data_IF_950946662701
#
_entry.id   IF_950946662701
#
_cell.length_a   1.000
_cell.length_b   1.000
_cell.length_c   1.000
_cell.angle_alpha   90.00
_cell.angle_beta   90.00
_cell.angle_gamma   90.00
#
_symmetry.space_group_name_H-M   'P 1'
#
loop_
_entity.id
_entity.type
_entity.pdbx_description
1 polymer ?
#
# COMPACT_ATOMS: atom_id res chain seq x y z
N UNK A 1 -44.93 -12.68 -22.27
CA UNK A 1 -45.02 -11.50 -21.10
C UNK A 1 -43.91 -12.32 -20.15
N UNK A 2 -43.02 -11.69 -19.98
CA UNK A 2 -41.77 -12.06 -18.59
C UNK A 2 -41.96 -10.70 -18.10
N UNK A 3 -41.48 -10.87 -16.38
CA UNK A 3 -42.35 -9.79 -15.31
C UNK A 3 -40.38 -9.26 -14.88
N UNK A 4 -40.08 -7.74 -15.32
CA UNK A 4 -39.47 -7.06 -14.30
C UNK A 4 -38.68 -7.89 -13.48
N UNK A 5 -37.90 -8.32 -12.64
CA UNK A 5 -38.05 -8.40 -10.98
C UNK A 5 -37.20 -7.13 -11.03
N UNK A 6 -37.90 -6.06 -10.64
CA UNK A 6 -37.07 -4.31 -9.76
C UNK A 6 -35.83 -5.00 -8.42
N UNK A 7 -34.87 -4.01 -9.23
CA UNK A 7 -33.73 -4.18 -8.39
C UNK A 7 -34.07 -3.83 -7.07
N UNK A 8 -33.51 -3.34 -5.83
CA UNK A 8 -33.57 -3.15 -4.43
C UNK A 8 -32.43 -1.48 -4.86
N UNK A 9 -32.92 -0.70 -4.07
CA UNK A 9 -32.51 0.49 -4.63
C UNK A 9 -31.11 1.01 -3.66
N UNK A 10 -30.53 2.37 -3.42
CA UNK A 10 -29.21 2.87 -2.93
C UNK A 10 -30.31 2.79 -1.66
N UNK A 11 -29.08 2.12 -0.73
CA UNK A 11 -29.32 2.71 0.59
C UNK A 11 -28.79 3.91 0.98
N UNK A 12 -29.55 5.10 1.21
CA UNK A 12 -29.41 6.32 1.59
C UNK A 12 -28.93 6.54 3.14
N UNK A 13 -28.25 5.94 3.25
CA UNK A 13 -28.16 6.60 5.18
C UNK A 13 -28.02 8.47 5.31
N UNK A 14 -29.18 8.28 5.76
CA UNK A 14 -29.21 10.07 6.43
C UNK A 14 -28.69 10.16 7.66
N UNK A 15 -27.71 10.73 7.34
CA UNK A 15 -26.90 11.08 8.58
C UNK A 15 -27.64 13.06 9.04
N UNK A 16 -28.30 13.17 10.34
CA UNK A 16 -29.28 14.39 10.56
C UNK A 16 -28.15 15.60 10.19
N UNK A 17 -28.22 16.41 9.90
CA UNK A 17 -27.71 17.80 10.34
C UNK A 17 -28.00 17.89 12.03
N UNK A 18 -26.67 18.28 12.73
CA UNK A 18 -26.77 19.23 13.47
C UNK A 18 -26.46 20.69 13.27
N UNK A 19 -27.11 21.81 13.52
CA UNK A 19 -27.29 22.94 13.33
C UNK A 19 -26.57 23.45 14.61
N UNK A 20 -25.48 24.10 14.90
CA UNK A 20 -25.33 24.91 16.12
C UNK A 20 -24.36 24.51 16.90
N UNK A 21 -22.71 24.78 16.48
CA UNK A 21 -21.90 25.78 17.80
C UNK A 21 -20.52 26.33 16.86
N UNK A 22 -20.43 27.08 17.40
CA UNK A 22 -19.28 27.61 16.88
C UNK A 22 -18.12 27.47 18.42
N UNK A 23 -16.95 27.14 18.50
CA UNK A 23 -16.14 27.44 19.39
C UNK A 23 -14.83 27.99 19.00
N UNK A 24 -14.65 28.93 19.90
CA UNK A 24 -13.60 30.39 19.78
C UNK A 24 -12.80 29.28 19.83
N UNK A 25 -11.36 30.31 18.74
CA UNK A 25 -9.74 30.03 18.84
C UNK A 25 -9.78 30.52 20.23
N UNK A 26 -9.15 29.66 21.25
CA UNK A 26 -7.34 29.64 22.08
C UNK A 26 -6.57 29.41 21.54
N UNK A 27 -6.00 30.41 21.22
CA UNK A 27 -4.13 30.28 21.23
C UNK A 27 -3.33 29.81 22.40
N UNK A 28 -3.04 28.81 22.24
CA UNK A 28 -1.95 28.89 23.61
C UNK A 28 -0.97 30.24 23.58
N UNK A 29 -0.45 30.63 24.54
CA UNK A 29 0.67 31.32 25.06
C UNK A 29 1.98 30.50 24.80
N UNK A 30 2.75 31.32 24.02
CA UNK A 30 3.93 31.28 24.25
C UNK A 30 4.94 31.27 25.37
N UNK A 31 5.59 30.27 25.79
CA UNK A 31 6.53 30.51 26.86
C UNK A 31 7.66 30.52 26.53
N UNK A 32 8.03 32.28 26.56
CA UNK A 32 9.71 32.46 26.98
C UNK A 32 9.97 32.34 28.18
N UNK A 33 10.77 31.20 28.11
CA UNK A 33 12.28 30.74 28.65
C UNK A 33 13.59 30.92 28.38
N UNK A 34 13.90 31.94 28.60
CA UNK A 34 15.29 32.13 28.41
C UNK A 34 16.27 31.26 29.63
N UNK A 35 17.18 30.55 28.79
CA UNK A 35 17.93 30.06 30.04
C UNK A 35 19.38 29.66 29.51
N UNK A 36 20.07 30.98 29.95
CA UNK A 36 21.57 31.08 29.89
C UNK A 36 22.47 29.72 29.53
N UNK A 37 23.23 30.11 29.01
CA UNK A 37 24.59 29.81 28.33
C UNK A 37 25.52 29.14 29.58
N UNK A 38 25.86 28.72 29.76
CA UNK A 38 27.02 28.33 30.55
C UNK A 38 28.31 28.00 29.96
N UNK A 39 29.15 28.54 29.79
CA UNK A 39 30.73 28.16 29.38
C UNK A 39 31.14 27.24 30.47
N UNK A 40 31.60 25.75 29.75
CA UNK A 40 32.87 25.37 30.58
C UNK A 40 33.43 24.56 29.61
N UNK A 41 34.72 25.37 29.70
CA UNK A 41 35.67 24.81 28.89
C UNK A 41 36.27 23.83 30.00
N UNK A 42 36.75 22.73 29.20
CA UNK A 42 37.55 21.29 29.36
C UNK A 42 37.70 20.98 28.23
N UNK A 43 39.97 20.68 28.24
CA UNK A 43 40.26 20.43 27.24
C UNK A 43 40.11 18.51 27.69
N UNK A 44 39.93 17.82 26.93
CA UNK A 44 40.41 16.06 26.94
C UNK A 44 40.86 15.89 25.42
N UNK A 45 41.62 16.21 24.78
CA UNK A 45 42.12 15.34 23.82
C UNK A 45 41.97 14.23 24.18
N UNK A 46 41.46 12.75 23.39
CA UNK A 46 41.78 12.07 23.27
C UNK A 46 41.26 10.81 21.68
N UNK A 47 42.25 10.99 21.13
CA UNK A 47 42.17 10.96 19.32
C UNK A 47 41.88 9.35 19.81
N UNK A 48 40.99 8.75 20.10
CA UNK A 48 40.41 7.58 19.69
C UNK A 48 40.67 7.31 18.47
N UNK A 49 41.24 6.40 17.70
CA UNK A 49 41.74 6.07 16.74
C UNK A 49 40.46 5.47 16.61
N UNK A 50 39.19 5.29 16.06
CA UNK A 50 37.95 4.62 15.60
C UNK A 50 38.59 3.93 14.01
N UNK A 51 38.66 2.83 14.41
CA UNK A 51 38.82 2.38 12.74
C UNK A 51 37.33 2.18 12.70
N UNK A 52 36.63 3.31 11.80
CA UNK A 52 35.75 2.88 11.48
C UNK A 52 35.52 1.86 10.33
N UNK A 53 35.27 0.74 10.54
CA UNK A 53 34.96 -0.29 9.43
C UNK A 53 34.29 0.11 8.37
N UNK A 54 34.23 0.56 7.77
CA UNK A 54 33.28 0.87 6.49
C UNK A 54 31.78 0.47 6.56
N UNK A 55 31.15 0.65 6.33
CA UNK A 55 29.81 -0.45 6.16
C UNK A 55 29.64 -0.61 5.13
N UNK A 56 29.75 -2.13 4.86
CA UNK A 56 29.74 -3.09 3.36
C UNK A 56 28.07 -1.96 2.36
N UNK A 57 28.56 -1.59 1.57
CA UNK A 57 28.10 -1.42 0.21
C UNK A 57 26.44 -2.00 0.34
N UNK A 58 25.24 -1.30 0.92
CA UNK A 58 24.40 -1.67 0.88
C UNK A 58 24.15 -2.73 -0.74
N UNK A 59 23.87 -3.84 -1.06
CA UNK A 59 23.52 -4.46 -1.96
C UNK A 59 22.57 -3.54 -2.92
N UNK A 60 22.62 -3.64 -4.11
CA UNK A 60 21.67 -2.96 -4.95
C UNK A 60 20.05 -3.90 -5.09
N UNK A 61 18.70 -2.69 -4.51
CA UNK A 61 17.34 -3.91 -4.49
C UNK A 61 17.53 -5.07 -6.26
N UNK A 62 16.73 -5.67 -5.68
CA UNK A 62 16.51 -6.49 -6.70
C UNK A 62 15.49 -5.93 -7.98
N UNK A 63 15.82 -6.35 -8.81
CA UNK A 63 15.24 -5.78 -10.54
C UNK A 63 13.80 -6.10 -10.24
N UNK A 64 12.76 -4.92 -10.36
CA UNK A 64 11.48 -5.02 -10.49
C UNK A 64 10.63 -6.36 -11.44
N UNK A 65 10.23 -7.17 -11.25
CA UNK A 65 10.15 -8.27 -12.30
C UNK A 65 9.10 -7.33 -13.43
N UNK A 66 9.50 -8.48 -14.51
CA UNK A 66 8.57 -7.84 -15.81
C UNK A 66 7.11 -7.80 -15.60
N UNK A 67 7.24 -9.26 -15.19
CA UNK A 67 5.85 -9.88 -15.44
C UNK A 67 5.86 -10.84 -13.88
N UNK A 68 4.97 -11.02 -13.75
CA UNK A 68 4.54 -12.17 -12.57
C UNK A 68 3.32 -12.62 -12.70
N UNK A 69 3.04 -14.71 -12.22
CA UNK A 69 1.93 -15.56 -12.27
C UNK A 69 1.62 -14.61 -10.99
N UNK A 70 0.13 -14.34 -10.44
CA UNK A 70 0.02 -14.17 -9.11
C UNK A 70 -1.11 -15.24 -8.92
N UNK A 71 -0.08 -16.48 -7.90
CA UNK A 71 -0.84 -17.73 -7.65
C UNK A 71 -0.29 -17.86 -6.15
N UNK A 72 -0.97 -17.09 -5.68
CA UNK A 72 -0.51 -17.31 -3.72
C UNK A 72 -0.39 -17.94 -3.52
N UNK A 73 -1.42 -19.24 -3.50
CA UNK A 73 -1.05 -20.67 -3.23
C UNK A 73 0.28 -21.19 -3.68
N UNK A 74 0.32 -20.97 -5.06
CA UNK A 74 1.36 -22.03 -5.60
C UNK A 74 2.97 -21.46 -5.43
N UNK A 75 2.97 -20.07 -5.23
CA UNK A 75 4.45 -19.59 -4.57
C UNK A 75 4.55 -19.67 -3.26
N UNK A 76 3.31 -19.99 -2.24
CA UNK A 76 3.25 -19.88 -0.65
C UNK A 76 2.77 -20.80 -0.56
N UNK A 77 3.15 -22.04 -0.53
CA UNK A 77 1.92 -23.77 -0.31
C UNK A 77 2.75 -23.79 0.99
N UNK A 78 3.05 -23.15 1.99
CA UNK A 78 3.60 -23.27 3.27
C UNK A 78 2.80 -22.48 4.56
N UNK A 79 1.81 -21.48 3.24
CA UNK A 79 0.77 -20.38 4.61
C UNK A 79 -0.45 -21.08 4.78
N UNK A 80 -0.42 -21.38 6.08
CA UNK A 80 -1.61 -22.32 6.40
C UNK A 80 -3.16 -21.42 6.02
N UNK A 81 -4.33 -22.47 5.73
CA UNK A 81 -5.36 -22.29 5.02
C UNK A 81 -5.56 -20.92 4.19
N UNK A 82 -4.65 -20.90 3.13
CA UNK A 82 -4.74 -20.30 2.15
C UNK A 82 -5.76 -21.27 1.00
N UNK A 83 -6.92 -20.29 0.63
CA UNK A 83 -7.94 -20.92 -0.38
C UNK A 83 -7.56 -21.71 -1.47
N UNK A 84 -7.93 -22.73 -1.74
CA UNK A 84 -6.85 -23.62 -3.61
C UNK A 84 -7.31 -22.09 -4.65
N UNK A 85 -6.34 -21.79 -5.07
CA UNK A 85 -6.23 -20.87 -5.70
C UNK A 85 -6.65 -22.00 -7.45
N UNK A 86 -8.12 -21.07 -7.85
CA UNK A 86 -8.33 -21.85 -9.48
C UNK A 86 -8.98 -20.38 -10.58
N UNK A 87 -8.08 -19.65 -10.02
CA UNK A 87 -7.93 -17.66 -10.93
C UNK A 87 -7.01 -17.74 -10.79
N UNK A 88 -5.71 -18.14 -11.15
CA UNK A 88 -4.56 -17.59 -11.57
C UNK A 88 -4.77 -16.31 -12.26
N UNK A 89 -3.61 -15.45 -11.97
CA UNK A 89 -3.35 -14.20 -13.11
C UNK A 89 -2.29 -14.51 -13.55
N UNK A 90 -2.47 -15.44 -14.79
CA UNK A 90 -0.60 -15.78 -15.21
C UNK A 90 -0.01 -14.20 -16.37
N UNK A 91 0.80 -13.93 -16.07
CA UNK A 91 1.71 -12.94 -17.06
C UNK A 91 1.20 -11.19 -16.35
N UNK A 92 0.92 -11.01 -15.05
CA UNK A 92 0.85 -9.77 -14.91
C UNK A 92 1.48 -9.18 -14.86
N UNK A 93 1.39 -7.51 -15.84
CA UNK A 93 2.83 -6.80 -16.31
C UNK A 93 3.22 -6.01 -15.01
N UNK A 94 3.46 -6.36 -14.46
CA UNK A 94 4.03 -6.11 -12.33
C UNK A 94 4.82 -4.82 -12.90
N UNK A 95 6.22 -4.51 -13.74
CA UNK A 95 7.21 -4.09 -14.26
C UNK A 95 6.09 -2.44 -14.53
N UNK A 96 5.51 -3.00 -15.56
CA UNK A 96 4.52 -1.66 -15.95
C UNK A 96 3.39 -1.26 -15.08
N UNK A 97 3.27 -1.59 -13.85
CA UNK A 97 2.04 -1.11 -13.22
C UNK A 97 2.95 -0.10 -12.33
N UNK A 98 4.36 -0.98 -11.83
CA UNK A 98 5.13 0.02 -10.74
C UNK A 98 5.39 1.33 -11.45
N UNK A 99 6.38 1.30 -13.02
CA UNK A 99 7.18 2.34 -13.17
C UNK A 99 6.29 3.29 -14.52
N UNK A 100 4.63 2.59 -15.06
CA UNK A 100 4.42 3.75 -15.92
C UNK A 100 2.88 3.65 -15.81
N UNK A 101 1.82 2.37 -14.90
CA UNK A 101 0.30 2.93 -15.27
C UNK A 101 0.12 3.39 -13.78
N UNK A 102 1.03 3.33 -12.49
CA UNK A 102 0.46 3.98 -11.81
C UNK A 102 0.75 5.33 -11.41
N UNK A 103 1.77 6.20 -12.28
CA UNK A 103 1.79 7.69 -11.91
C UNK A 103 1.20 8.44 -12.45
N UNK A 104 0.78 9.21 -11.34
CA UNK A 104 -0.29 10.26 -11.66
C UNK A 104 -1.93 9.35 -10.67
N UNK A 105 -1.83 8.31 -10.78
CA UNK A 105 -3.22 7.70 -10.38
C UNK A 105 -3.29 7.15 -8.77
N UNK A 106 -2.68 8.12 -7.80
CA UNK A 106 -3.18 7.98 -6.29
C UNK A 106 -4.33 8.56 -5.51
N UNK A 107 -5.03 9.08 -6.14
CA UNK A 107 -6.37 9.52 -5.84
C UNK A 107 -7.66 8.17 -5.57
N UNK A 108 -7.02 7.37 -6.70
CA UNK A 108 -7.91 6.10 -7.25
C UNK A 108 -7.43 4.88 -6.13
N UNK A 109 -6.38 5.07 -6.02
CA UNK A 109 -5.78 3.45 -5.27
C UNK A 109 -6.59 3.43 -3.46
N UNK A 110 -6.94 1.97 -3.47
CA UNK A 110 -7.66 2.04 -2.25
C UNK A 110 -6.48 1.82 -1.15
N UNK A 111 -5.10 1.84 -1.42
CA UNK A 111 -4.06 2.57 -0.77
C UNK A 111 -3.54 3.14 -1.02
N UNK A 112 -3.24 4.03 0.38
CA UNK A 112 -2.63 5.20 -0.48
C UNK A 112 -0.93 5.73 -0.72
N UNK A 113 -0.17 6.28 -2.01
CA UNK A 113 1.00 6.24 -2.21
C UNK A 113 2.04 6.95 -2.95
N UNK A 114 2.85 7.71 -3.10
CA UNK A 114 3.21 8.57 -3.90
C UNK A 114 4.36 7.95 -4.51
N UNK A 115 4.00 9.19 -5.96
CA UNK A 115 4.54 8.70 -7.16
C UNK A 115 6.00 8.18 -7.41
N UNK A 116 6.68 9.08 -6.37
CA UNK A 116 7.92 8.67 -5.54
C UNK A 116 8.06 7.04 -5.56
N UNK A 117 7.16 6.44 -5.07
CA UNK A 117 7.19 5.08 -4.38
C UNK A 117 5.59 4.42 -4.78
N UNK A 118 5.57 3.82 -6.17
CA UNK A 118 4.61 3.10 -6.43
C UNK A 118 4.01 2.03 -5.91
N UNK A 119 5.26 1.33 -5.86
CA UNK A 119 4.89 0.08 -5.14
C UNK A 119 4.03 -0.20 -3.96
N UNK A 120 3.82 1.32 -3.38
CA UNK A 120 2.70 1.22 -1.75
C UNK A 120 1.19 0.66 -2.17
N UNK A 121 0.93 1.49 -3.90
CA UNK A 121 0.11 0.68 -4.03
C UNK A 121 -0.85 -0.67 -4.09
N UNK A 122 0.29 -1.74 -4.23
CA UNK A 122 0.11 -3.09 -3.67
C UNK A 122 0.79 -3.41 -2.50
N UNK A 123 1.91 -3.26 -2.51
CA UNK A 123 2.89 -3.02 -1.04
C UNK A 123 2.70 -2.57 0.40
N UNK A 124 1.24 -1.96 0.28
CA UNK A 124 0.80 -1.13 1.08
C UNK A 124 1.23 -1.03 2.91
N UNK A 125 2.13 -1.87 3.10
CA UNK A 125 2.72 -1.94 4.12
C UNK A 125 4.64 -1.71 4.19
N UNK A 126 4.65 -2.35 2.86
CA UNK A 126 6.30 -1.27 2.53
C UNK A 126 6.67 0.00 2.45
N UNK A 127 7.57 0.37 2.43
CA UNK A 127 7.94 1.68 2.55
C UNK A 127 9.31 2.09 1.90
N UNK A 128 10.37 0.93 1.14
CA UNK A 128 11.11 0.84 0.47
C UNK A 128 11.08 -0.14 -0.74
N UNK A 129 12.21 -0.21 -2.17
CA UNK A 129 11.83 -1.06 -2.55
C UNK A 129 12.38 -2.21 -2.31
N UNK A 130 13.35 -2.68 -0.96
CA UNK A 130 13.94 -3.68 -0.53
C UNK A 130 12.57 -4.24 0.27
N UNK A 131 11.61 -3.27 1.09
CA UNK A 131 10.86 -4.05 1.79
C UNK A 131 9.87 -4.40 0.94
N UNK A 132 9.29 -3.77 -0.50
CA UNK A 132 8.53 -4.33 -1.58
C UNK A 132 8.83 -5.63 -1.81
N UNK A 133 10.07 -5.56 -2.41
CA UNK A 133 10.43 -7.26 -2.91
C UNK A 133 10.57 -8.20 -1.59
N UNK A 134 10.81 -8.06 -0.81
CA UNK A 134 10.77 -8.66 0.48
C UNK A 134 9.38 -9.49 0.70
N UNK A 135 8.10 -8.99 0.09
CA UNK A 135 6.58 -9.00 0.17
C UNK A 135 6.37 -10.68 -0.26
N UNK A 136 7.44 -11.31 -1.00
CA UNK A 136 7.43 -12.72 -1.14
C UNK A 136 8.38 -13.72 -0.03
N UNK A 137 8.93 -13.15 1.24
CA UNK A 137 9.05 -14.02 2.34
C UNK A 137 7.62 -14.32 2.91
N UNK A 138 7.45 -15.60 3.49
CA UNK A 138 6.60 -16.39 4.15
C UNK A 138 5.66 -15.04 5.54
N UNK A 139 6.56 -14.58 5.92
CA UNK A 139 6.60 -13.78 7.24
C UNK A 139 5.82 -12.49 6.79
N UNK A 140 6.34 -11.92 5.69
CA UNK A 140 5.45 -10.77 4.65
C UNK A 140 4.34 -11.17 4.20
N UNK A 141 3.95 -12.24 4.01
CA UNK A 141 2.59 -12.69 3.43
C UNK A 141 1.55 -13.03 4.44
N UNK A 142 2.21 -13.65 5.45
CA UNK A 142 1.30 -13.72 6.48
C UNK A 142 0.77 -12.25 7.21
N UNK A 143 1.95 -11.53 7.30
CA UNK A 143 1.40 -9.94 7.44
C UNK A 143 0.46 -9.50 6.93
N UNK A 144 0.75 -9.29 5.97
CA UNK A 144 -0.16 -8.85 4.45
C UNK A 144 -1.66 -9.89 4.54
N UNK A 145 -1.66 -10.91 4.45
CA UNK A 145 -2.98 -11.67 4.89
C UNK A 145 -3.65 -10.99 6.67
N UNK A 146 -2.91 -10.93 7.60
CA UNK A 146 -3.81 -10.72 8.89
C UNK A 146 -4.61 -9.33 8.37
N UNK A 147 -3.23 -8.56 7.78
CA UNK A 147 -4.15 -7.06 7.60
C UNK A 147 -5.25 -7.23 6.76
N UNK A 148 -5.67 -7.99 6.05
CA UNK A 148 -6.96 -8.38 5.48
C UNK A 148 -7.91 -9.26 6.35
N UNK A 149 -7.45 -9.62 6.89
CA UNK A 149 -8.55 -10.94 8.35
C UNK A 149 -8.28 -12.13 7.96
N UNK A 150 -6.51 -12.40 7.37
CA UNK A 150 -6.42 -13.80 7.12
C UNK A 150 -6.01 -14.45 6.00
N UNK A 151 -5.81 -15.61 5.82
CA UNK A 151 -5.61 -16.62 4.64
C UNK A 151 -6.70 -16.40 3.82
N UNK A 152 -7.80 -16.72 4.06
CA UNK A 152 -8.63 -17.09 3.13
C UNK A 152 -9.60 -15.92 2.89
N UNK A 153 -8.87 -14.64 3.14
CA UNK A 153 -9.59 -13.51 2.51
C UNK A 153 -8.58 -12.87 1.08
N UNK A 154 -6.95 -13.28 1.12
CA UNK A 154 -6.60 -13.21 -0.31
C UNK A 154 -7.51 -12.86 -1.46
N UNK A 155 -8.10 -13.73 -1.71
CA UNK A 155 -8.75 -13.37 -2.98
C UNK A 155 -9.54 -11.76 -2.60
N UNK A 156 -10.18 -11.54 -1.88
CA UNK A 156 -10.75 -10.10 -1.54
C UNK A 156 -9.83 -9.41 -1.51
N UNK A 157 -8.23 -9.35 -1.10
CA UNK A 157 -7.45 -8.53 -1.24
C UNK A 157 -6.89 -7.86 -2.40
N UNK A 158 -6.85 -9.21 -3.45
CA UNK A 158 -6.39 -8.68 -5.15
C UNK A 158 -7.79 -7.99 -5.51
N UNK A 159 -9.12 -8.37 -5.65
CA UNK A 159 -9.96 -7.77 -5.70
C UNK A 159 -10.45 -6.31 -5.27
N UNK A 160 -10.07 -5.95 -4.15
CA UNK A 160 -9.97 -4.73 -3.75
C UNK A 160 -8.91 -3.88 -4.07
N UNK A 161 -7.63 -4.28 -4.45
CA UNK A 161 -6.70 -3.74 -5.05
C UNK A 161 -6.38 -3.42 -6.53
N UNK A 162 -6.83 -4.36 -7.16
CA UNK A 162 -6.75 -4.14 -8.64
C UNK A 162 -8.36 -4.01 -9.24
N UNK A 163 -9.16 -4.14 -8.37
CA UNK A 163 -10.79 -4.05 -9.10
C UNK A 163 -11.17 -2.50 -8.74
N UNK A 164 -10.77 -1.93 -7.47
CA UNK A 164 -11.33 -0.72 -7.41
C UNK A 164 -10.67 0.18 -7.72
N UNK A 165 -9.26 0.12 -8.05
CA UNK A 165 -8.35 1.16 -8.65
C UNK A 165 -8.97 1.07 -10.53
N UNK A 166 -8.93 0.12 -10.80
CA UNK A 166 -9.30 -0.31 -12.16
C UNK A 166 -10.95 0.92 -12.40
N UNK A 167 -11.61 0.54 -11.28
CA UNK A 167 -12.91 0.99 -11.78
C UNK A 167 -13.57 2.38 -11.81
N UNK A 168 -12.19 2.81 -10.52
CA UNK A 168 -12.17 4.30 -10.55
C UNK A 168 -11.34 4.91 -11.22
N UNK A 169 -10.59 4.59 -11.58
CA UNK A 169 -10.09 5.67 -12.79
C UNK A 169 -10.65 5.30 -14.42
N UNK A 170 -11.41 4.06 -14.32
CA UNK A 170 -12.56 4.08 -15.84
C UNK A 170 -13.62 5.29 -15.59
N UNK A 171 -13.89 5.27 -14.36
CA UNK A 171 -15.37 6.16 -13.35
C UNK A 171 -15.03 7.63 -14.00
N UNK A 172 -13.61 7.70 -13.77
CA UNK A 172 -13.15 8.99 -13.44
C UNK A 172 -12.78 9.68 -15.06
N UNK A 173 -12.88 8.37 -16.04
CA UNK A 173 -12.15 8.18 -17.27
C UNK A 173 -10.51 8.76 -17.59
N UNK A 174 -9.72 8.60 -16.10
CA UNK A 174 -8.43 9.06 -16.00
C UNK A 174 -7.07 8.27 -16.61
N UNK A 175 -7.95 6.68 -17.20
CA UNK A 175 -7.16 5.72 -17.49
C UNK A 175 -8.07 4.38 -17.90
N UNK A 176 -7.51 3.99 -18.84
CA UNK A 176 -8.01 2.25 -19.63
C UNK A 176 -7.91 1.16 -18.46
N UNK A 177 -8.65 0.29 -17.92
CA UNK A 177 -8.09 -0.79 -17.27
C UNK A 177 -9.22 -1.92 -17.77
N UNK A 178 -8.50 -2.99 -16.93
CA UNK A 178 -10.02 -4.08 -17.41
C UNK A 178 -10.95 -4.61 -16.37
N UNK A 179 -11.77 -4.63 -16.38
CA UNK A 179 -12.43 -4.66 -15.40
C UNK A 179 -13.62 -5.91 -15.44
N UNK A 180 -13.85 -6.78 -16.27
CA UNK A 180 -14.01 -8.30 -16.52
C UNK A 180 -13.15 -8.99 -16.18
N UNK A 181 -13.63 -10.21 -15.63
CA UNK A 181 -13.41 -11.32 -15.23
C UNK A 181 -12.16 -11.91 -15.86
N UNK A 182 -12.60 -12.37 -16.84
CA UNK A 182 -11.81 -13.32 -18.29
C UNK A 182 -10.84 -11.95 -18.51
N UNK A 183 -10.57 -10.54 -18.29
CA UNK A 183 -9.23 -10.22 -18.91
C UNK A 183 -8.29 -10.22 -17.60
N UNK A 184 -8.09 -10.27 -16.79
CA UNK A 184 -7.16 -10.84 -15.72
C UNK A 184 -7.16 -12.76 -15.80
N UNK A 185 -7.60 -13.18 -15.41
CA UNK A 185 -8.15 -14.92 -15.12
C UNK A 185 -8.69 -15.53 -16.32
N UNK A 186 -8.00 -16.02 -17.04
CA UNK A 186 -8.00 -17.17 -18.31
C UNK A 186 -8.92 -18.68 -17.64
#
# INVERSE_FOLDING_TARGET
MWMAKRRPGPYRGGVAAAEGATPRRRTPPYPTGGTTMKRLTALALLATVCLAGSPAPAADPAPVPETLDLNVQTKHPEVAGLPKDVKAVPGFPHRKHAEEYLKGLQAYSRFPYEDGFTCAACHHTAKTPEEAGSCLSCKTADRMLEAVGGAGKVKNLFHEVCRSCHKAVIQAKAAEAPTKCSACHK
#
